data_IF_066997986019
#
_entry.id   IF_066997986019
#
_cell.length_a   1.000
_cell.length_b   1.000
_cell.length_c   1.000
_cell.angle_alpha   90.00
_cell.angle_beta   90.00
_cell.angle_gamma   90.00
#
_symmetry.space_group_name_H-M   'P 1'
#
loop_
_entity.id
_entity.type
_entity.pdbx_description
1 polymer ?
#
# COMPACT_ATOMS: atom_id res chain seq x y z
N UNK A 1 4.02 10.76 20.16
CA UNK A 1 3.71 10.85 19.24
C UNK A 1 2.37 11.58 19.12
N UNK A 2 2.66 12.72 18.72
CA UNK A 2 1.22 13.97 18.26
C UNK A 2 0.70 12.82 17.03
N UNK A 3 -0.29 13.07 16.96
CA UNK A 3 -1.29 12.53 16.15
C UNK A 3 -1.34 13.21 14.87
N UNK A 4 -1.31 14.72 15.05
CA UNK A 4 -0.52 15.39 13.66
C UNK A 4 0.54 15.10 13.11
N UNK A 5 1.69 14.67 14.22
CA UNK A 5 2.79 14.31 13.66
C UNK A 5 3.02 12.72 12.47
N UNK A 6 2.07 12.45 12.98
CA UNK A 6 1.86 10.91 12.28
C UNK A 6 1.33 11.17 10.90
N UNK A 7 0.17 12.00 11.02
CA UNK A 7 -0.41 12.25 9.91
C UNK A 7 0.63 13.03 8.57
N UNK A 8 1.24 13.87 9.22
CA UNK A 8 2.18 14.55 8.45
C UNK A 8 3.40 13.48 7.82
N UNK A 9 3.63 12.68 8.18
CA UNK A 9 4.74 11.42 8.22
C UNK A 9 4.23 10.60 7.21
N UNK A 10 2.97 10.38 7.78
CA UNK A 10 2.11 9.39 6.38
C UNK A 10 1.63 10.09 5.03
N UNK A 11 1.57 11.03 5.08
CA UNK A 11 1.17 12.13 3.63
C UNK A 11 2.73 12.34 2.63
N UNK A 12 3.43 12.22 3.68
CA UNK A 12 5.22 12.52 3.29
C UNK A 12 5.44 11.39 2.64
N UNK A 13 5.39 10.15 3.09
CA UNK A 13 5.24 8.70 2.52
C UNK A 13 4.67 8.49 1.26
N UNK A 14 3.50 8.69 1.49
CA UNK A 14 2.19 8.60 0.39
C UNK A 14 2.80 9.14 -0.70
N UNK A 15 3.06 10.86 -0.64
CA UNK A 15 3.83 11.18 -2.22
C UNK A 15 5.06 10.88 -2.25
N UNK A 16 5.69 9.98 -1.27
CA UNK A 16 7.28 9.28 -2.18
C UNK A 16 6.32 8.04 -3.03
N UNK A 17 5.79 6.95 -2.45
CA UNK A 17 5.01 6.42 -3.19
C UNK A 17 4.46 6.77 -4.70
N UNK A 18 3.61 7.55 -4.46
CA UNK A 18 3.06 7.86 -5.82
C UNK A 18 4.30 8.72 -6.80
N UNK A 19 5.35 9.64 -6.32
CA UNK A 19 6.22 9.76 -7.26
C UNK A 19 7.16 9.13 -7.57
N UNK A 20 7.26 7.80 -7.11
CA UNK A 20 7.71 6.60 -7.41
C UNK A 20 6.77 5.77 -8.38
N UNK A 21 5.76 5.28 -8.21
CA UNK A 21 5.40 4.33 -8.87
C UNK A 21 4.31 5.28 -10.28
N UNK A 22 4.25 6.64 -10.01
CA UNK A 22 3.28 7.20 -11.29
C UNK A 22 4.50 7.53 -12.10
N UNK A 23 5.57 7.51 -12.28
CA UNK A 23 6.36 7.11 -13.32
C UNK A 23 6.57 6.29 -14.51
N UNK A 24 7.16 6.58 -15.30
CA UNK A 24 6.80 5.97 -16.71
C UNK A 24 7.34 4.20 -16.46
N UNK A 25 8.54 4.30 -15.73
CA UNK A 25 9.45 3.45 -15.32
C UNK A 25 8.98 3.02 -14.14
N UNK A 26 8.35 3.75 -12.96
CA UNK A 26 7.58 3.12 -12.10
C UNK A 26 6.29 2.40 -12.48
N UNK A 27 5.48 2.77 -12.77
CA UNK A 27 4.62 1.99 -13.29
C UNK A 27 5.17 0.49 -14.39
N UNK A 28 5.82 0.29 -15.15
CA UNK A 28 6.46 -0.68 -15.39
C UNK A 28 6.77 -1.67 -15.00
N UNK A 29 7.55 -1.42 -13.89
CA UNK A 29 8.22 -1.93 -12.94
C UNK A 29 7.07 -2.39 -12.03
N UNK A 30 6.32 -2.06 -11.59
CA UNK A 30 4.52 -2.12 -10.59
C UNK A 30 4.37 -3.22 -11.62
N UNK A 31 3.93 -3.34 -12.59
CA UNK A 31 3.29 -3.92 -14.20
C UNK A 31 4.11 -5.17 -13.49
N UNK A 32 5.08 -5.47 -13.76
CA UNK A 32 5.81 -6.91 -13.55
C UNK A 32 5.86 -7.32 -12.22
N UNK A 33 5.76 -6.72 -10.81
CA UNK A 33 5.64 -7.09 -9.72
C UNK A 33 4.09 -7.31 -9.74
N UNK A 34 3.25 -6.93 -9.96
CA UNK A 34 2.03 -7.32 -9.87
C UNK A 34 1.71 -8.77 -10.29
N UNK A 35 2.71 -9.14 -11.63
CA UNK A 35 2.27 -10.63 -12.60
C UNK A 35 3.47 -11.43 -11.72
N UNK A 36 4.31 -11.09 -10.78
CA UNK A 36 5.36 -11.77 -10.13
C UNK A 36 4.90 -12.39 -8.53
N UNK A 37 4.07 -11.50 -7.93
CA UNK A 37 3.01 -11.64 -7.06
C UNK A 37 2.30 -11.80 -6.97
N UNK A 38 1.40 -12.37 -8.03
CA UNK A 38 0.18 -13.39 -8.15
C UNK A 38 -1.07 -12.33 -7.61
N UNK A 39 -1.18 -11.16 -7.86
CA UNK A 39 -2.21 -10.39 -7.43
C UNK A 39 -3.41 -10.43 -8.54
N UNK A 40 -3.10 -10.73 -9.52
CA UNK A 40 -4.33 -11.53 -10.91
C UNK A 40 -4.68 -12.89 -10.74
N UNK A 41 -3.86 -13.51 -9.86
CA UNK A 41 -4.12 -14.87 -10.22
C UNK A 41 -4.27 -15.81 -8.69
N UNK A 42 -4.34 -16.97 -8.29
CA UNK A 42 -4.28 -17.43 -7.10
C UNK A 42 -3.08 -17.58 -6.10
N UNK A 43 -2.79 -17.06 -5.11
CA UNK A 43 -1.55 -17.66 -4.47
C UNK A 43 -2.15 -19.16 -3.85
N UNK A 44 -2.75 -19.89 -3.96
CA UNK A 44 -2.84 -20.84 -3.34
C UNK A 44 -1.43 -22.13 -4.09
N UNK A 45 -1.10 -22.54 -3.45
CA UNK A 45 0.14 -23.65 -4.00
C UNK A 45 -0.15 -25.21 -3.23
N UNK A 46 0.99 -26.15 -3.70
CA UNK A 46 0.63 -27.48 -3.50
C UNK A 46 1.12 -27.45 -1.45
N UNK A 47 1.49 -26.94 -0.87
CA UNK A 47 1.61 -26.76 0.20
C UNK A 47 1.74 -25.27 0.99
N UNK A 48 0.96 -25.64 2.43
CA UNK A 48 1.11 -24.42 3.09
C UNK A 48 1.88 -23.27 3.11
N UNK A 49 2.94 -23.74 3.68
CA UNK A 49 4.30 -22.60 3.58
C UNK A 49 4.27 -21.91 2.10
N UNK A 50 4.06 -22.31 1.08
CA UNK A 50 4.27 -21.56 -0.30
C UNK A 50 3.09 -20.88 -0.73
N UNK A 51 1.89 -21.13 -0.03
CA UNK A 51 0.92 -20.53 -0.14
C UNK A 51 0.90 -19.00 0.37
N UNK A 52 1.20 -19.31 2.14
CA UNK A 52 1.77 -18.13 2.66
C UNK A 52 2.64 -17.66 2.47
N UNK A 53 3.55 -18.23 1.91
CA UNK A 53 4.68 -17.16 1.11
C UNK A 53 4.66 -16.13 0.13
N UNK A 54 3.29 -16.71 -0.85
CA UNK A 54 2.95 -16.20 -2.25
C UNK A 54 1.64 -15.23 -1.51
N UNK A 55 0.94 -15.25 -0.17
CA UNK A 55 0.34 -14.18 0.14
C UNK A 55 0.87 -13.18 0.76
N UNK A 56 2.52 -13.31 1.29
CA UNK A 56 3.18 -12.57 2.00
C UNK A 56 3.63 -11.27 0.96
N UNK A 57 4.55 -12.02 -0.08
CA UNK A 57 4.51 -11.00 -1.18
C UNK A 57 3.05 -10.38 -1.93
N UNK A 58 2.36 -11.00 -2.14
CA UNK A 58 0.95 -10.78 -2.49
C UNK A 58 0.82 -9.09 -1.51
N UNK A 59 0.72 -9.08 -0.46
CA UNK A 59 0.34 -7.85 0.63
C UNK A 59 0.89 -6.84 0.66
N UNK A 60 2.22 -7.47 -0.03
CA UNK A 60 3.59 -5.94 -0.10
C UNK A 60 2.54 -5.20 -1.69
N UNK A 61 2.94 -5.91 -2.68
CA UNK A 61 2.42 -5.30 -3.94
C UNK A 61 0.90 -4.68 -3.37
N UNK A 62 -0.54 -5.06 -2.19
CA UNK A 62 -0.87 -4.46 -2.09
C UNK A 62 -0.92 -3.46 -1.42
N UNK A 63 -0.37 -3.30 -0.43
CA UNK A 63 0.67 -2.19 0.45
C UNK A 63 0.80 -1.07 -0.76
N UNK A 64 1.68 -1.27 -1.27
CA UNK A 64 2.35 -0.28 -2.57
C UNK A 64 0.73 0.60 -3.41
N UNK A 65 -0.04 -0.47 -3.74
CA UNK A 65 -1.13 0.16 -4.08
C UNK A 65 -1.52 1.39 -3.22
N UNK A 66 -2.36 0.71 -1.85
CA UNK A 66 -2.73 0.97 -1.10
C UNK A 66 -2.26 2.73 -0.60
N UNK A 67 -1.19 2.77 -0.95
CA UNK A 67 0.03 3.89 -0.42
C UNK A 67 -0.62 4.90 -1.76
N UNK A 68 -0.81 4.38 -2.69
CA UNK A 68 -0.46 5.30 -3.64
C UNK A 68 -2.01 6.06 -4.04
N UNK A 69 -3.41 5.07 -3.55
CA UNK A 69 -4.55 5.17 -3.48
C UNK A 69 -5.03 5.97 -2.26
N UNK A 70 -4.38 6.15 -1.16
CA UNK A 70 -4.32 6.24 0.54
C UNK A 70 -5.13 8.07 0.37
N UNK A 71 -6.56 8.32 0.80
CA UNK A 71 -7.02 9.16 0.87
C UNK A 71 -7.12 9.81 2.76
N UNK A 72 -5.94 10.60 2.54
CA UNK A 72 -5.59 11.25 3.84
C UNK A 72 -6.52 12.39 4.55
N UNK A 73 -7.08 12.60 3.68
CA UNK A 73 -8.29 13.92 4.04
C UNK A 73 -9.62 13.22 4.85
N UNK A 74 -9.95 11.89 4.13
CA UNK A 74 -10.77 10.96 5.18
C UNK A 74 -9.74 10.30 6.44
N UNK A 75 -8.71 10.67 6.12
CA UNK A 75 -7.87 9.80 7.90
C UNK A 75 -7.99 10.86 9.11
N UNK A 76 -7.74 11.98 8.48
CA UNK A 76 -7.78 13.84 9.11
C UNK A 76 -9.04 13.90 9.63
N UNK A 77 -10.36 13.52 8.78
CA UNK A 77 -11.68 14.01 9.34
C UNK A 77 -12.04 13.01 10.38
N UNK A 78 -11.83 12.15 10.18
CA UNK A 78 -11.78 10.69 11.47
C UNK A 78 -11.11 10.71 12.55
N UNK A 79 -9.52 11.68 12.86
CA UNK A 79 -9.04 11.83 13.85
C UNK A 79 -9.71 12.84 14.28
N UNK A 80 -9.92 14.26 14.03
CA UNK A 80 -11.28 15.56 14.22
C UNK A 80 -12.55 14.52 14.58
N UNK A 81 -13.14 13.75 14.49
CA UNK A 81 -14.05 13.28 15.02
C UNK A 81 -14.11 12.67 15.90
N UNK A 82 -13.02 11.77 16.38
CA UNK A 82 -12.34 11.17 17.34
C UNK A 82 -11.85 11.89 18.87
N UNK A 83 -11.41 13.11 17.87
CA UNK A 83 -11.20 14.22 19.08
C UNK A 83 -12.17 15.08 19.48
N UNK A 84 -13.22 14.68 19.01
CA UNK A 84 -14.18 15.81 19.49
C UNK A 84 -15.50 15.09 20.27
N UNK A 85 -14.93 13.93 20.50
CA UNK A 85 -16.18 13.25 21.41
C UNK A 85 -15.08 12.95 22.89
#
# INVERSE_FOLDING_TARGET
MDDKEQIEKLQALKTDYINTFSSENGKKVLEDLEKRCFIKTTAFANTDRDTNFNLGMQAIILHIKSMIDLDIERIKKRQEDADAG
#
